data_IF_943868758614
#
_entry.id   IF_943868758614
#
_cell.length_a   1.000
_cell.length_b   1.000
_cell.length_c   1.000
_cell.angle_alpha   90.00
_cell.angle_beta   90.00
_cell.angle_gamma   90.00
#
_symmetry.space_group_name_H-M   'P 1'
#
loop_
_entity.id
_entity.type
_entity.pdbx_description
1 polymer ?
#
# COMPACT_ATOMS: atom_id res chain seq x y z
N UNK A 1 -27.02 -6.05 0.46
CA UNK A 1 -25.95 -5.95 -0.59
C UNK A 1 -24.90 -6.61 -0.75
N UNK A 2 -24.79 -7.82 -1.53
CA UNK A 2 -23.46 -8.52 -2.28
C UNK A 2 -22.61 -7.67 -2.85
N UNK A 3 -21.19 -8.19 -2.20
CA UNK A 3 -20.03 -7.65 -3.24
C UNK A 3 -20.12 -8.51 -4.49
N UNK A 4 -19.97 -7.02 -5.50
CA UNK A 4 -19.90 -7.79 -6.93
C UNK A 4 -18.60 -8.68 -7.03
N UNK A 5 -18.19 -9.85 -8.10
CA UNK A 5 -16.79 -10.10 -8.20
C UNK A 5 -15.91 -9.37 -8.93
N UNK A 6 -16.20 -8.03 -9.47
CA UNK A 6 -15.26 -6.65 -9.55
C UNK A 6 -14.36 -6.35 -7.97
N UNK A 7 -15.30 -6.11 -6.95
CA UNK A 7 -15.19 -4.90 -5.88
C UNK A 7 -13.68 -6.04 -5.19
N UNK A 8 -14.12 -7.63 -5.15
CA UNK A 8 -13.15 -8.51 -4.96
C UNK A 8 -11.99 -8.74 -5.12
N UNK A 9 -12.22 -8.44 -6.67
CA UNK A 9 -10.70 -8.50 -7.50
C UNK A 9 -9.78 -7.44 -7.50
N UNK A 10 -10.59 -5.94 -7.28
CA UNK A 10 -9.76 -5.00 -6.99
C UNK A 10 -9.24 -4.90 -5.38
N UNK A 11 -9.95 -5.42 -4.36
CA UNK A 11 -9.18 -5.33 -2.78
C UNK A 11 -8.43 -6.34 -3.09
N UNK A 12 -8.74 -7.45 -3.71
CA UNK A 12 -7.41 -8.27 -3.77
C UNK A 12 -5.89 -7.76 -4.30
N UNK A 13 -6.48 -6.87 -5.94
CA UNK A 13 -5.30 -6.34 -6.21
C UNK A 13 -4.45 -5.46 -5.21
N UNK A 14 -5.25 -4.72 -4.91
CA UNK A 14 -5.05 -3.68 -3.53
C UNK A 14 -4.29 -3.95 -2.34
N UNK A 15 -4.44 -5.20 -1.65
CA UNK A 15 -3.80 -5.64 -0.73
C UNK A 15 -2.50 -6.74 -1.03
N UNK A 16 -2.52 -6.94 -2.57
CA UNK A 16 -1.14 -6.90 -3.32
C UNK A 16 -0.27 -6.54 -3.30
N UNK A 17 -0.47 -5.43 -3.87
CA UNK A 17 0.21 -4.14 -4.45
C UNK A 17 0.93 -3.24 -3.02
N UNK A 18 -0.06 -3.09 -2.33
CA UNK A 18 0.43 -3.01 -0.50
C UNK A 18 1.44 -4.00 0.58
N UNK A 19 1.24 -5.02 0.08
CA UNK A 19 2.08 -6.08 0.61
C UNK A 19 3.50 -6.37 -0.26
N UNK A 20 3.47 -6.03 -1.39
CA UNK A 20 4.51 -5.76 -2.50
C UNK A 20 5.67 -4.80 -1.59
N UNK A 21 5.31 -3.68 -1.03
CA UNK A 21 5.67 -2.64 -0.29
C UNK A 21 7.16 -3.23 0.59
N UNK A 22 6.11 -4.38 0.97
CA UNK A 22 7.36 -4.97 1.98
C UNK A 22 8.69 -5.61 1.89
N UNK A 23 8.52 -6.32 0.59
CA UNK A 23 9.75 -7.17 0.34
C UNK A 23 10.78 -6.03 -0.61
N UNK A 24 9.68 -5.03 -1.55
CA UNK A 24 10.25 -4.27 -2.09
C UNK A 24 11.25 -3.15 -1.27
N UNK A 25 10.87 -2.71 0.13
CA UNK A 25 11.77 -1.92 1.39
C UNK A 25 12.90 -3.10 1.52
N UNK A 26 12.44 -3.96 1.66
CA UNK A 26 13.88 -5.06 2.43
C UNK A 26 14.94 -4.87 1.55
N UNK A 27 14.74 -4.98 -0.18
CA UNK A 27 15.50 -5.21 -1.07
C UNK A 27 16.41 -3.98 -1.10
N UNK A 28 15.92 -2.98 -0.66
CA UNK A 28 16.37 -1.31 -0.99
C UNK A 28 17.27 -1.23 0.48
N UNK A 29 16.91 -1.61 1.40
CA UNK A 29 17.52 -1.16 2.35
C UNK A 29 18.88 -1.99 2.33
N UNK A 30 18.67 -3.38 2.47
CA UNK A 30 19.57 -4.16 2.33
C UNK A 30 20.27 -4.00 0.83
N UNK A 31 20.36 -2.79 -0.32
CA UNK A 31 21.27 -2.78 -1.07
C UNK A 31 22.09 -1.90 -0.94
N UNK A 32 21.54 -0.77 0.05
CA UNK A 32 21.79 0.67 0.81
C UNK A 32 23.16 0.00 1.78
N UNK A 33 23.16 -1.40 2.32
CA UNK A 33 24.15 -1.95 3.14
C UNK A 33 24.99 -2.18 2.55
N UNK A 34 24.71 -2.66 1.24
CA UNK A 34 25.82 -3.80 0.66
C UNK A 34 26.64 -2.46 0.07
N UNK A 35 25.79 -0.96 -0.41
CA UNK A 35 26.70 0.34 -1.22
C UNK A 35 27.68 0.57 -0.27
N UNK A 36 27.13 1.06 1.19
CA UNK A 36 28.00 1.30 2.34
C UNK A 36 29.41 0.45 2.23
N UNK A 37 29.38 -1.11 2.85
CA UNK A 37 30.29 -1.53 2.88
C UNK A 37 31.22 -2.18 1.63
N UNK A 38 30.70 -1.93 0.15
CA UNK A 38 31.54 -1.93 -1.05
C UNK A 38 31.21 -0.61 -1.44
N UNK A 39 31.57 0.70 -1.43
CA UNK A 39 30.76 1.48 -2.81
C UNK A 39 31.12 1.28 -4.08
N UNK A 40 31.95 0.60 -4.17
CA UNK A 40 32.53 0.42 -5.58
C UNK A 40 31.54 -0.38 -6.49
N UNK A 41 30.77 -1.43 -6.12
CA UNK A 41 29.46 -2.58 -6.07
C UNK A 41 28.50 -1.55 -7.40
N UNK A 42 28.81 -1.30 -8.09
CA UNK A 42 27.41 -0.99 -9.36
C UNK A 42 26.51 -1.14 -9.70
N UNK A 43 26.76 -2.55 -9.53
CA UNK A 43 25.00 -3.61 -9.38
C UNK A 43 24.87 -3.93 -8.30
N UNK A 44 25.00 -3.36 -6.97
CA UNK A 44 24.40 -3.08 -5.78
C UNK A 44 23.60 -1.82 -6.21
N UNK A 45 24.26 -0.47 -6.87
CA UNK A 45 23.83 0.88 -6.63
C UNK A 45 22.63 0.26 -7.96
N UNK A 46 22.92 0.00 -8.67
CA UNK A 46 21.87 -0.65 -10.18
C UNK A 46 20.59 -1.43 -9.45
N UNK A 47 20.80 -2.29 -8.58
CA UNK A 47 19.65 -3.11 -7.98
C UNK A 47 19.04 -1.93 -6.95
N UNK A 48 19.04 -1.14 -6.42
CA UNK A 48 18.75 -0.48 -5.10
C UNK A 48 17.99 0.64 -5.66
N UNK A 49 18.57 1.04 -7.06
CA UNK A 49 17.89 2.07 -7.86
C UNK A 49 16.56 2.15 -8.43
N UNK A 50 16.89 0.72 -9.36
CA UNK A 50 15.64 0.09 -10.14
C UNK A 50 14.58 -0.21 -8.66
N UNK A 51 15.31 -0.60 -7.82
CA UNK A 51 13.84 -1.39 -6.62
C UNK A 51 13.46 0.21 -5.72
N UNK A 52 14.00 1.32 -6.17
CA UNK A 52 13.13 2.46 -5.50
C UNK A 52 12.22 2.79 -6.59
N UNK A 53 12.54 3.02 -7.35
CA UNK A 53 11.76 3.05 -9.15
C UNK A 53 10.37 2.37 -8.82
N UNK A 54 10.53 0.94 -8.31
CA UNK A 54 9.44 0.17 -8.09
C UNK A 54 8.65 0.41 -6.89
N UNK A 55 9.27 0.97 -6.47
CA UNK A 55 8.39 1.17 -4.79
C UNK A 55 7.59 2.57 -5.32
N UNK A 56 8.25 3.52 -6.26
CA UNK A 56 8.08 5.07 -6.66
C UNK A 56 6.54 4.37 -7.60
N UNK A 57 6.27 3.69 -8.07
CA UNK A 57 5.44 2.73 -9.61
C UNK A 57 3.99 2.36 -8.13
N UNK A 58 4.83 1.60 -7.49
CA UNK A 58 3.83 0.86 -6.22
C UNK A 58 2.58 2.15 -5.36
N UNK A 59 3.63 2.81 -5.05
CA UNK A 59 2.68 4.15 -4.35
C UNK A 59 1.88 5.10 -5.31
N UNK A 60 2.55 5.16 -6.51
CA UNK A 60 1.64 5.71 -7.66
C UNK A 60 0.25 5.25 -7.65
N UNK A 61 0.40 3.77 -8.48
CA UNK A 61 -0.77 2.72 -8.48
C UNK A 61 -1.43 2.57 -7.09
N UNK A 62 -1.37 2.35 -6.04
CA UNK A 62 -2.16 2.62 -4.51
C UNK A 62 -2.54 3.85 -4.41
N UNK A 63 -1.93 4.83 -4.61
CA UNK A 63 -2.28 6.54 -4.94
C UNK A 63 -3.61 6.95 -5.89
N UNK A 64 -3.25 6.38 -7.18
CA UNK A 64 -4.76 6.64 -7.80
C UNK A 64 -5.58 5.41 -7.82
N UNK A 65 -5.22 4.07 -7.45
CA UNK A 65 -6.79 3.38 -6.90
C UNK A 65 -7.52 4.21 -5.90
N UNK A 66 -6.78 4.30 -5.01
CA UNK A 66 -7.22 5.01 -3.29
C UNK A 66 -8.50 6.14 -3.93
N UNK A 67 -7.23 7.02 -4.59
CA UNK A 67 -8.02 8.58 -4.94
C UNK A 67 -9.04 8.61 -6.27
N UNK A 68 -9.31 7.43 -6.85
CA UNK A 68 -10.53 7.40 -7.40
C UNK A 68 -11.42 6.52 -7.30
N UNK A 69 -11.74 5.83 -5.99
CA UNK A 69 -12.21 5.03 -5.42
C UNK A 69 -12.86 4.50 -4.00
N UNK A 70 -13.89 5.60 -3.57
CA UNK A 70 -14.42 5.28 -1.99
C UNK A 70 -14.56 3.83 -1.42
N UNK A 71 -13.98 3.24 -1.03
CA UNK A 71 -14.22 1.84 -0.94
C UNK A 71 -15.36 1.53 0.13
N UNK A 72 -16.65 1.41 0.05
CA UNK A 72 -17.33 0.68 0.99
C UNK A 72 -16.65 -0.58 1.83
N UNK A 73 -16.17 -0.33 2.87
CA UNK A 73 -15.82 -1.49 3.76
C UNK A 73 -16.73 -1.76 4.84
N UNK A 74 -17.61 -2.51 4.56
CA UNK A 74 -18.37 -3.14 5.93
C UNK A 74 -17.49 -3.75 7.08
N UNK A 75 -17.95 -3.24 8.11
CA UNK A 75 -17.25 -3.64 9.62
C UNK A 75 -18.12 -3.48 10.13
N UNK A 76 -18.63 -4.88 10.54
CA UNK A 76 -19.80 -5.44 11.37
C UNK A 76 -21.57 -4.84 10.48
N UNK A 77 -22.47 -4.46 11.53
CA UNK A 77 -23.52 -4.18 10.42
C UNK A 77 -23.68 -2.73 9.80
N UNK A 78 -22.00 -1.97 10.06
CA UNK A 78 -22.42 -0.73 9.88
C UNK A 78 -21.03 -0.58 8.39
N UNK A 79 -21.75 0.00 7.19
CA UNK A 79 -21.06 0.49 5.92
C UNK A 79 -20.46 1.79 6.37
N UNK A 80 -18.85 1.60 5.97
CA UNK A 80 -18.18 2.28 6.32
C UNK A 80 -17.60 2.74 4.89
N UNK A 81 -17.71 4.21 4.43
CA UNK A 81 -17.09 4.79 2.95
C UNK A 81 -15.54 5.12 3.54
N UNK A 82 -14.57 3.87 3.15
CA UNK A 82 -13.34 4.06 3.05
C UNK A 82 -12.97 5.36 2.00
N UNK A 83 -13.65 6.95 2.45
CA UNK A 83 -13.32 8.05 2.14
C UNK A 83 -12.72 8.95 3.26
N UNK A 84 -11.08 9.14 2.88
CA UNK A 84 -10.55 9.70 4.09
C UNK A 84 -10.87 9.81 5.48
N UNK A 85 -12.03 10.28 5.38
CA UNK A 85 -12.88 11.44 6.53
C UNK A 85 -13.83 10.63 7.40
N UNK A 86 -13.66 9.69 6.83
CA UNK A 86 -15.36 8.67 7.59
C UNK A 86 -14.49 7.63 8.71
N UNK A 87 -13.13 7.39 8.37
CA UNK A 87 -12.14 6.51 9.61
C UNK A 87 -12.36 7.65 10.90
N UNK A 88 -12.06 9.03 10.61
CA UNK A 88 -12.37 9.82 11.80
C UNK A 88 -13.35 9.65 12.54
N UNK A 89 -15.08 9.46 12.17
CA UNK A 89 -15.91 9.23 12.59
C UNK A 89 -16.39 8.45 13.61
N UNK A 90 -15.89 7.05 13.03
CA UNK A 90 -15.87 5.98 14.00
C UNK A 90 -14.59 5.61 15.40
N UNK A 91 -13.77 6.43 14.89
CA UNK A 91 -12.81 6.59 16.26
C UNK A 91 -13.56 7.18 17.63
N UNK A 92 -14.12 8.12 17.10
CA UNK A 92 -14.94 8.99 17.87
C UNK A 92 -16.44 8.46 18.29
N UNK A 93 -16.77 7.53 17.65
CA UNK A 93 -17.75 6.74 18.62
C UNK A 93 -17.51 5.60 19.36
N UNK A 94 -16.38 4.70 18.95
CA UNK A 94 -15.11 3.73 19.64
C UNK A 94 -15.34 4.19 21.09
N UNK A 95 -14.85 5.68 21.53
CA UNK A 95 -14.15 6.46 22.83
C UNK A 95 -15.35 6.75 23.48
N UNK A 96 -16.98 7.03 22.94
CA UNK A 96 -18.07 7.37 23.11
C UNK A 96 -18.54 6.34 24.25
N UNK A 97 -17.77 5.02 23.95
CA UNK A 97 -19.01 3.55 24.91
C UNK A 97 -18.13 3.34 26.30
#
# INVERSE_FOLDING_TARGET
>A
MSWTARDWRQFTALTLLALAAIPLTLISAMSRVIIYLQPHNSFAFYLGLSNDVLILVDLVCVGTILGRRTFKIKVGDNEINADGGDGERVLNQGDAA
#
